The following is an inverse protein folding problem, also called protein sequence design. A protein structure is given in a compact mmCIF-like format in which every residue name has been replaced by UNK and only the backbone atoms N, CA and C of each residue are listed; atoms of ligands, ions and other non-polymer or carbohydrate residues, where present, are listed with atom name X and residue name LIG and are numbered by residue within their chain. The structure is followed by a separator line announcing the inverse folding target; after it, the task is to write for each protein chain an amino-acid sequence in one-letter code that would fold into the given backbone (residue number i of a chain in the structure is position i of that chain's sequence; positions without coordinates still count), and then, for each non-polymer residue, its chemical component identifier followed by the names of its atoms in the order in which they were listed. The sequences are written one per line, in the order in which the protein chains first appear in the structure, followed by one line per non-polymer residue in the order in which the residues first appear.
data_IF_343174386198
#
_entry.id   IF_343174386198
#
_cell.length_a   1.000
_cell.length_b   1.000
_cell.length_c   1.000
_cell.angle_alpha   90.00
_cell.angle_beta   90.00
_cell.angle_gamma   90.00
#
_symmetry.space_group_name_H-M   'P 1'
#
loop_
_entity.id
_entity.type
_entity.pdbx_description
1 polymer ?
#
# COMPACT_ATOMS: atom_id res chain seq x y z
N UNK A 1 -4.37 23.00 -5.06
CA UNK A 1 -5.07 23.29 -4.30
C UNK A 1 -4.50 22.46 -3.11
N UNK A 2 -4.22 23.55 -2.18
CA UNK A 2 -3.44 23.14 -0.35
C UNK A 2 -5.26 22.31 -0.09
N UNK A 3 -4.84 21.44 0.92
CA UNK A 3 -6.35 20.58 1.49
C UNK A 3 -6.69 21.44 2.66
N UNK A 4 -7.72 22.03 2.56
CA UNK A 4 -8.13 22.93 3.86
C UNK A 4 -9.21 22.20 4.29
N UNK A 5 -9.81 20.92 4.32
CA UNK A 5 -10.94 20.17 4.37
C UNK A 5 -10.18 19.21 5.70
N UNK A 6 -10.48 19.07 7.07
CA UNK A 6 -9.91 17.57 7.93
C UNK A 6 -8.37 17.45 7.68
N UNK A 7 -7.85 18.50 7.48
CA UNK A 7 -6.21 18.25 7.49
C UNK A 7 -5.27 17.25 8.76
N UNK A 8 -5.95 17.10 9.82
CA UNK A 8 -5.63 16.58 10.75
C UNK A 8 -5.92 14.58 10.49
N UNK A 9 -6.97 14.77 9.68
CA UNK A 9 -6.90 13.29 9.91
C UNK A 9 -6.41 12.88 8.39
N UNK A 10 -5.65 13.97 7.36
CA UNK A 10 -4.97 13.76 6.12
C UNK A 10 -3.34 13.54 6.47
N UNK A 11 -3.02 14.46 7.96
CA UNK A 11 -1.99 14.18 8.36
C UNK A 11 -1.60 13.02 9.04
N UNK A 12 -2.40 12.30 9.77
CA UNK A 12 -2.84 10.72 10.44
C UNK A 12 -2.24 10.03 9.20
N UNK A 13 -3.17 10.19 8.43
CA UNK A 13 -3.20 9.05 7.12
C UNK A 13 -2.23 9.15 6.45
N UNK A 14 -1.05 10.15 6.39
CA UNK A 14 0.33 10.67 5.65
C UNK A 14 1.62 9.82 6.44
N UNK A 15 1.32 10.15 7.97
CA UNK A 15 2.41 9.82 8.85
C UNK A 15 2.38 8.16 9.00
N UNK A 16 1.26 7.41 9.10
CA UNK A 16 1.21 5.93 9.30
C UNK A 16 1.18 5.47 7.75
N UNK A 17 0.74 6.17 6.49
CA UNK A 17 2.13 5.79 5.19
C UNK A 17 3.41 5.99 5.13
N UNK A 18 3.74 7.12 5.81
CA UNK A 18 4.96 6.66 5.94
C UNK A 18 5.84 6.13 6.81
N UNK A 19 5.41 5.20 7.74
CA UNK A 19 5.67 4.59 9.09
C UNK A 19 5.65 3.30 8.06
N UNK A 20 4.63 3.16 7.52
CA UNK A 20 4.16 1.54 6.55
C UNK A 20 5.68 1.70 5.21
N UNK A 21 6.00 2.52 5.26
CA UNK A 21 6.78 2.56 3.79
C UNK A 21 8.34 2.47 4.60
N UNK A 22 8.33 3.06 5.56
CA UNK A 22 9.92 2.75 6.38
C UNK A 22 9.25 1.48 6.67
N UNK A 23 8.41 0.52 7.45
CA UNK A 23 8.89 -0.91 7.62
C UNK A 23 9.30 -1.56 6.38
N UNK A 24 8.22 -1.21 5.19
CA UNK A 24 8.71 -1.96 3.80
C UNK A 24 10.22 -2.03 3.61
N UNK A 25 10.79 -0.47 3.78
CA UNK A 25 12.49 -1.23 3.36
C UNK A 25 13.18 -1.45 4.43
N UNK A 26 12.70 -1.48 5.84
CA UNK A 26 13.03 -2.22 6.77
C UNK A 26 13.23 -3.37 7.20
N UNK A 27 12.07 -4.07 6.01
CA UNK A 27 11.92 -5.55 6.74
C UNK A 27 12.61 -6.36 5.65
N UNK A 28 13.75 -7.19 6.27
CA UNK A 28 14.40 -8.36 6.14
C UNK A 28 14.15 -9.30 5.40
N UNK A 29 12.62 -9.89 5.86
CA UNK A 29 12.25 -10.96 5.36
C UNK A 29 11.26 -10.84 4.82
N UNK A 30 11.70 -11.90 3.28
CA UNK A 30 10.20 -11.73 2.42
C UNK A 30 8.79 -11.95 2.68
N UNK A 31 8.18 -12.53 3.86
CA UNK A 31 7.17 -12.62 4.02
C UNK A 31 6.44 -10.49 4.90
N UNK A 32 7.44 -10.52 5.44
CA UNK A 32 7.31 -8.68 6.32
C UNK A 32 7.52 -8.26 5.28
N UNK A 33 8.18 -8.22 4.50
CA UNK A 33 7.76 -6.90 2.95
C UNK A 33 6.74 -7.01 2.49
N UNK A 34 5.83 -8.40 2.03
CA UNK A 34 4.83 -8.62 1.41
C UNK A 34 3.66 -7.95 2.53
N UNK A 35 3.68 -7.89 4.12
CA UNK A 35 2.98 -7.68 4.79
C UNK A 35 2.89 -5.72 4.92
N UNK A 36 3.93 -5.54 5.08
CA UNK A 36 4.28 -3.71 4.59
C UNK A 36 3.46 -3.38 3.66
N UNK A 37 4.38 -4.06 1.84
CA UNK A 37 3.65 -3.71 0.63
C UNK A 37 2.37 -3.68 1.13
N UNK A 38 1.09 -5.12 1.22
CA UNK A 38 0.36 -4.58 1.41
C UNK A 38 -0.60 -3.63 2.20
N UNK A 39 0.19 -3.01 3.61
CA UNK A 39 -0.16 -2.39 4.67
C UNK A 39 -0.23 -1.23 3.90
N UNK A 40 1.08 -0.86 2.93
CA UNK A 40 0.70 0.59 2.58
C UNK A 40 -0.92 0.90 1.59
N UNK A 41 -1.16 0.16 1.33
CA UNK A 41 -2.45 0.47 0.16
C UNK A 41 -3.55 0.67 1.28
N UNK A 42 -3.18 0.74 2.66
CA UNK A 42 -4.91 0.84 3.42
C UNK A 42 -4.61 2.41 3.55
N UNK A 43 -3.56 3.15 4.01
CA UNK A 43 -3.42 4.33 3.69
C UNK A 43 -3.63 5.59 2.58
N UNK A 44 -3.45 4.56 1.64
CA UNK A 44 -3.16 5.15 0.40
C UNK A 44 -4.78 4.87 -0.05
N UNK A 45 -5.65 4.22 -0.21
CA UNK A 45 -7.33 4.05 -0.72
C UNK A 45 -7.75 4.55 0.39
N UNK A 46 -7.45 5.29 1.71
CA UNK A 46 -8.45 5.86 2.50
C UNK A 46 -7.80 7.78 2.06
N UNK A 47 -6.42 7.68 1.35
CA UNK A 47 -6.47 9.11 1.57
C UNK A 47 -6.83 9.77 -0.31
N UNK A 48 -7.07 8.86 -1.23
CA UNK A 48 -7.11 8.68 -1.96
C UNK A 48 -8.77 9.03 -2.79
N UNK A 49 -9.49 8.04 -1.53
CA UNK A 49 -11.01 7.68 -1.51
C UNK A 49 -11.42 9.03 -1.04
N UNK A 50 -11.08 9.68 0.12
CA UNK A 50 -11.71 10.89 1.07
C UNK A 50 -11.29 12.22 0.31
N UNK A 51 -10.13 13.06 0.27
CA UNK A 51 -9.19 13.64 -0.92
C UNK A 51 -8.76 13.95 -2.19
N UNK A 52 -9.22 12.91 -2.53
CA UNK A 52 -8.49 12.63 -4.21
C UNK A 52 -9.81 13.59 -4.86
N UNK A 53 -9.62 13.69 -6.25
CA UNK A 53 -10.50 14.89 -6.83
C UNK A 53 -11.46 13.89 -7.41
N UNK A 54 -12.06 14.88 -8.23
CA UNK A 54 -12.77 14.47 -9.55
C UNK A 54 -13.43 13.03 -9.93
N UNK A 55 -13.99 12.29 -9.15
CA UNK A 55 -14.09 10.54 -9.20
C UNK A 55 -13.17 9.45 -8.45
N UNK A 56 -12.17 10.55 -6.87
CA UNK A 56 -11.96 10.13 -6.00
C UNK A 56 -12.39 8.31 -5.80
N UNK A 57 -13.32 8.01 -5.79
CA UNK A 57 -14.09 6.64 -5.85
C UNK A 57 -13.43 5.79 -6.75
N UNK A 58 -13.67 6.22 -7.93
CA UNK A 58 -13.17 5.05 -9.49
C UNK A 58 -11.32 5.11 -9.18
N UNK A 59 -10.92 6.49 -8.99
CA UNK A 59 -9.50 6.21 -9.33
C UNK A 59 -9.05 5.22 -8.10
N UNK A 60 -9.38 5.32 -6.79
CA UNK A 60 -9.03 4.65 -5.42
C UNK A 60 -9.01 2.72 -5.90
N UNK A 61 -10.43 2.77 -6.28
CA UNK A 61 -10.73 1.49 -6.80
C UNK A 61 -9.60 0.88 -7.80
N UNK A 62 -9.45 1.39 -8.90
CA UNK A 62 -8.25 1.02 -9.78
C UNK A 62 -7.24 1.12 -8.94
N UNK A 63 -6.59 2.08 -8.52
CA UNK A 63 -5.27 2.11 -8.02
C UNK A 63 -5.17 0.45 -6.99
N UNK A 64 -6.08 0.47 -6.18
CA UNK A 64 -6.01 -0.88 -5.12
C UNK A 64 -5.87 -2.09 -6.43
N UNK A 65 -6.93 -2.24 -7.60
CA UNK A 65 -7.07 -3.40 -8.05
C UNK A 65 -6.09 -3.80 -9.31
N UNK A 66 -5.25 -2.64 -9.42
CA UNK A 66 -3.88 -2.43 -10.23
C UNK A 66 -2.21 -2.69 -9.12
N UNK A 67 -2.71 -2.42 -8.05
CA UNK A 67 -1.66 -2.63 -7.06
C UNK A 67 -2.04 -4.60 -6.99
N UNK A 68 -3.56 -4.75 -6.44
CA UNK A 68 -3.22 -6.32 -5.95
C UNK A 68 -3.07 -6.89 -6.80
N UNK A 69 -3.34 -6.84 -8.29
CA UNK A 69 -2.98 -7.60 -9.11
C UNK A 69 -1.71 -8.13 -9.39
N UNK A 70 -0.71 -6.67 -8.83
CA UNK A 70 1.08 -6.81 -8.83
C UNK A 70 1.18 -7.95 -7.54
N UNK A 71 0.72 -7.48 -6.73
CA UNK A 71 0.95 -8.41 -5.41
C UNK A 71 0.52 -9.96 -5.40
N UNK A 72 -0.16 -10.39 -6.24
CA UNK A 72 -0.96 -11.67 -6.02
C UNK A 72 0.23 -12.39 -6.99
N UNK A 73 0.99 -11.73 -8.00
CA UNK A 73 1.72 -11.87 -9.20
C UNK A 73 3.25 -12.00 -8.08
N UNK A 74 3.55 -11.14 -7.13
CA UNK A 74 4.81 -11.36 -6.41
C UNK A 74 4.27 -12.16 -5.70
N UNK A 75 3.17 -12.41 -4.68
CA UNK A 75 3.13 -13.66 -4.41
C UNK A 75 3.64 -15.38 -4.49
N UNK A 76 3.17 -15.48 -6.13
CA UNK A 76 3.71 -16.64 -6.61
C UNK A 76 5.17 -16.62 -7.15
N UNK A 77 5.67 -15.40 -7.10
CA UNK A 77 7.30 -15.38 -7.20
C UNK A 77 7.97 -15.61 -5.95
N UNK A 78 7.01 -15.18 -4.51
CA UNK A 78 7.97 -15.58 -3.37
C UNK A 78 7.93 -16.92 -3.06
N UNK A 79 6.08 -17.63 -3.48
CA UNK A 79 5.88 -19.22 -3.06
C UNK A 79 7.39 -20.53 -4.02
N UNK A 80 7.46 -19.57 -5.17
CA UNK A 80 8.02 -20.38 -6.04
C UNK A 80 9.83 -20.07 -5.87
N UNK A 81 10.48 -19.03 -5.48
CA UNK A 81 11.44 -18.99 -4.51
C UNK A 81 11.36 -19.96 -3.60
N UNK A 82 10.68 -19.66 -2.36
CA UNK A 82 10.50 -20.68 -1.23
C UNK A 82 10.99 -22.03 -1.70
N UNK A 83 10.11 -22.84 -2.40
CA UNK A 83 10.18 -24.02 -3.54
C UNK A 83 11.78 -24.24 -3.42
N UNK A 84 12.12 -23.82 -4.52
CA UNK A 84 13.29 -23.61 -5.20
C UNK A 84 14.50 -23.66 -4.62
N UNK A 85 14.47 -22.77 -3.97
CA UNK A 85 15.35 -22.29 -2.17
C UNK A 85 15.65 -23.10 -1.55
N UNK A 86 14.39 -23.41 -1.10
CA UNK A 86 14.13 -24.71 -0.27
C UNK A 86 14.53 -24.21 1.49
N UNK A 87 14.10 -23.15 1.37
CA UNK A 87 14.79 -22.15 2.77
C UNK A 87 13.42 -21.10 2.91
#
# INVERSE_FOLDING_TARGET
KAITHRVREYMIAFLVLETMMVGMFASLDMLMFYLFFEGVLIPMFLIIGVWGGARRVYAAFKFFLYTLMGSVLMLICMLAMYIDAGT
#
